data_IF_957726682854
#
_entry.id   IF_957726682854
#
_cell.length_a   1.000
_cell.length_b   1.000
_cell.length_c   1.000
_cell.angle_alpha   90.00
_cell.angle_beta   90.00
_cell.angle_gamma   90.00
#
_symmetry.space_group_name_H-M   'P 1'
#
loop_
_entity.id
_entity.type
_entity.pdbx_description
1 polymer ?
#
# COMPACT_ATOMS: atom_id res chain seq x y z
N UNK A 1 -2.07 -12.68 -18.19
CA UNK A 1 -1.99 -11.08 -18.07
C UNK A 1 -3.36 -10.53 -17.82
N UNK A 2 -4.25 -10.87 -17.13
CA UNK A 2 -5.78 -10.56 -17.05
C UNK A 2 -6.40 -10.78 -15.29
N UNK A 3 -5.70 -11.26 -15.00
CA UNK A 3 -5.64 -11.73 -13.43
C UNK A 3 -5.42 -10.68 -12.17
N UNK A 4 -4.71 -9.96 -12.72
CA UNK A 4 -4.22 -8.58 -12.18
C UNK A 4 -4.33 -7.21 -12.04
N UNK A 5 -5.42 -7.01 -13.30
CA UNK A 5 -6.22 -5.47 -13.41
C UNK A 5 -7.00 -5.71 -12.57
N UNK A 6 -7.53 -6.91 -11.59
CA UNK A 6 -8.63 -6.82 -10.55
C UNK A 6 -8.01 -6.72 -9.19
N UNK A 7 -6.71 -6.64 -9.10
CA UNK A 7 -6.40 -6.72 -7.60
C UNK A 7 -6.35 -5.23 -6.93
N UNK A 8 -5.70 -4.39 -7.96
CA UNK A 8 -5.31 -2.92 -7.80
C UNK A 8 -5.93 -2.12 -8.95
N UNK A 9 -7.03 -1.58 -8.72
CA UNK A 9 -7.44 -0.47 -9.71
C UNK A 9 -7.30 1.13 -8.92
N UNK A 10 -6.55 1.85 -9.73
CA UNK A 10 -6.22 3.39 -9.28
C UNK A 10 -7.46 4.02 -10.58
N UNK A 11 -8.07 4.99 -9.73
CA UNK A 11 -9.41 5.33 -9.67
C UNK A 11 -9.23 6.87 -9.58
N UNK A 12 -9.19 8.38 -10.63
CA UNK A 12 -8.33 9.27 -11.07
C UNK A 12 -6.67 9.33 -10.14
N UNK A 13 -6.74 10.57 -10.49
CA UNK A 13 -5.48 11.00 -10.01
C UNK A 13 -5.09 12.34 -10.18
N UNK A 14 -4.75 13.26 -8.48
CA UNK A 14 -4.42 14.15 -8.41
C UNK A 14 -3.04 15.19 -8.08
N UNK A 15 -2.07 15.43 -8.48
CA UNK A 15 -1.12 16.11 -8.45
C UNK A 15 -1.50 17.24 -7.33
N UNK A 16 -0.48 17.28 -6.39
CA UNK A 16 -0.65 18.44 -6.02
C UNK A 16 1.21 18.84 -5.16
N UNK A 17 1.82 20.11 -4.92
CA UNK A 17 2.87 20.57 -4.40
C UNK A 17 2.42 21.34 -3.13
N UNK A 18 3.97 21.25 -2.61
CA UNK A 18 4.07 22.05 -1.22
C UNK A 18 4.54 23.27 -1.20
N UNK A 19 4.78 24.12 -0.28
CA UNK A 19 5.55 25.17 -0.17
C UNK A 19 7.11 25.00 -0.11
N UNK A 20 7.43 24.05 0.40
CA UNK A 20 8.74 23.39 0.48
C UNK A 20 9.34 23.03 -0.98
N UNK A 21 8.39 22.79 -2.00
CA UNK A 21 8.92 22.54 -3.07
C UNK A 21 8.45 20.68 -3.60
N UNK A 22 8.24 19.89 -2.58
CA UNK A 22 7.39 18.76 -2.60
C UNK A 22 6.35 18.64 -3.66
N UNK A 23 6.24 17.64 -4.70
CA UNK A 23 5.60 17.27 -5.63
C UNK A 23 4.91 15.93 -5.09
N UNK A 24 3.63 16.28 -4.91
CA UNK A 24 2.78 14.85 -4.63
C UNK A 24 1.83 14.30 -5.30
N UNK A 25 1.36 13.56 -5.18
CA UNK A 25 0.55 12.19 -6.14
C UNK A 25 -0.38 11.59 -5.26
N UNK A 26 -1.81 11.93 -5.34
CA UNK A 26 -2.69 11.27 -4.64
C UNK A 26 -3.87 10.26 -5.45
N UNK A 27 -3.89 9.01 -5.39
CA UNK A 27 -4.66 8.29 -6.28
C UNK A 27 -6.07 7.65 -5.34
N UNK A 28 -6.96 7.26 -6.14
CA UNK A 28 -7.87 6.40 -5.40
C UNK A 28 -7.63 4.84 -5.34
N UNK A 29 -7.48 4.13 -4.30
CA UNK A 29 -7.08 2.77 -5.02
C UNK A 29 -8.40 1.59 -4.17
N UNK A 30 -8.58 0.46 -5.03
CA UNK A 30 -9.29 -0.41 -4.28
C UNK A 30 -8.04 -2.04 -4.29
N UNK A 31 -8.30 -2.06 -3.45
CA UNK A 31 -7.36 -3.42 -3.00
C UNK A 31 -8.84 -4.45 -3.18
N UNK A 32 -8.88 -5.16 -4.04
CA UNK A 32 -10.11 -6.18 -3.95
C UNK A 32 -9.76 -7.41 -3.53
N UNK A 33 -8.51 -7.84 -3.35
CA UNK A 33 -7.80 -9.38 -3.73
C UNK A 33 -6.91 -9.21 -2.12
N UNK A 34 -6.63 -8.18 -1.47
CA UNK A 34 -6.33 -8.35 -0.16
C UNK A 34 -7.22 -8.30 1.22
N UNK A 35 -7.39 -9.15 1.84
CA UNK A 35 -8.57 -9.30 2.81
C UNK A 35 -7.75 -8.77 4.07
N UNK A 36 -6.75 -7.49 4.25
CA UNK A 36 -5.55 -7.56 4.77
C UNK A 36 -5.58 -6.38 5.62
N UNK A 37 -6.58 -6.13 6.50
CA UNK A 37 -6.90 -5.14 7.37
C UNK A 37 -5.30 -4.85 8.54
N UNK A 38 -5.09 -6.68 8.22
CA UNK A 38 -3.15 -6.43 9.12
C UNK A 38 -2.37 -6.12 8.50
N UNK A 39 -2.44 -5.38 6.87
CA UNK A 39 -1.31 -5.27 6.29
C UNK A 39 -1.44 -3.93 5.86
N UNK A 40 -2.64 -3.36 5.54
CA UNK A 40 -2.34 -2.31 5.95
C UNK A 40 -2.36 -1.08 7.06
N UNK A 41 -2.36 -2.14 8.27
CA UNK A 41 -2.73 -1.69 9.88
C UNK A 41 -0.93 -1.39 9.84
N UNK A 42 -0.49 -2.44 9.30
CA UNK A 42 1.53 -2.21 9.60
C UNK A 42 1.56 -0.89 8.97
N UNK A 43 1.36 -0.11 8.02
CA UNK A 43 2.15 1.07 6.97
C UNK A 43 0.99 2.08 8.29
N UNK A 44 0.16 2.18 8.86
CA UNK A 44 -0.37 3.17 9.97
C UNK A 44 0.54 3.90 10.82
N UNK A 45 1.62 4.08 10.33
CA UNK A 45 2.95 4.45 11.02
C UNK A 45 2.23 5.99 12.00
N UNK A 46 2.45 6.08 13.18
CA UNK A 46 2.45 6.98 13.99
C UNK A 46 2.30 8.22 13.62
N UNK A 47 4.16 8.74 12.95
CA UNK A 47 3.84 9.63 11.70
C UNK A 47 2.87 10.39 11.04
N UNK A 48 2.35 9.43 10.40
CA UNK A 48 1.41 9.64 9.70
C UNK A 48 0.00 10.08 10.37
N UNK A 49 -0.03 9.98 11.80
CA UNK A 49 -1.79 10.74 12.56
C UNK A 49 -1.81 12.11 12.07
N UNK A 50 -3.18 12.24 12.36
CA UNK A 50 -3.70 13.43 12.05
C UNK A 50 -3.65 13.95 13.10
N UNK A 51 -2.99 15.13 13.27
CA UNK A 51 -2.73 16.04 14.60
C UNK A 51 -2.58 17.40 14.27
N UNK A 52 -3.42 18.29 14.79
CA UNK A 52 -3.73 19.80 15.65
C UNK A 52 -3.14 19.92 16.75
N UNK A 53 -3.27 20.96 16.81
CA UNK A 53 -2.94 21.63 18.30
C UNK A 53 -3.80 20.96 19.23
N UNK A 54 -5.48 21.19 18.96
CA UNK A 54 -6.75 20.43 19.74
C UNK A 54 -6.24 18.64 19.76
N UNK A 55 -6.20 17.83 18.90
CA UNK A 55 -6.10 16.91 19.00
C UNK A 55 -5.52 15.82 18.18
N UNK A 56 -4.94 14.64 18.25
CA UNK A 56 -4.33 13.41 17.75
C UNK A 56 -4.95 12.51 17.33
N UNK A 57 -5.20 12.23 15.94
CA UNK A 57 -6.01 11.13 15.64
C UNK A 57 -4.97 9.73 14.63
N UNK A 58 -5.98 8.51 14.83
CA UNK A 58 -5.13 7.83 14.03
C UNK A 58 -5.70 8.08 12.31
N UNK A 59 -4.41 7.64 11.51
CA UNK A 59 -4.48 8.06 10.03
C UNK A 59 -5.50 7.02 9.45
N UNK A 60 -6.59 7.08 9.03
CA UNK A 60 -7.61 6.31 8.72
C UNK A 60 -7.83 6.00 6.87
N UNK A 61 -7.61 5.46 6.39
CA UNK A 61 -8.26 5.60 5.09
C UNK A 61 -7.22 5.80 4.10
N UNK A 62 -6.47 6.44 4.47
CA UNK A 62 -4.77 6.48 3.68
C UNK A 62 -3.75 6.08 3.70
N UNK A 63 -3.10 5.29 2.67
CA UNK A 63 -2.34 4.55 2.52
C UNK A 63 -0.46 5.43 2.11
N UNK A 64 0.34 5.01 2.59
CA UNK A 64 2.20 6.40 2.33
C UNK A 64 2.28 5.24 1.35
N UNK A 65 2.74 5.83 0.20
CA UNK A 65 3.19 5.19 -0.50
C UNK A 65 4.56 5.20 -0.70
N UNK A 66 5.29 6.53 -0.31
CA UNK A 66 6.95 6.25 -0.07
C UNK A 66 7.02 5.13 1.34
N UNK A 67 6.39 4.94 2.23
CA UNK A 67 6.37 3.59 3.13
C UNK A 67 6.37 2.32 2.16
N UNK A 68 5.32 2.10 1.52
CA UNK A 68 5.04 1.17 0.68
C UNK A 68 6.03 0.60 -0.26
N UNK A 69 6.70 1.56 -0.93
CA UNK A 69 7.70 1.40 -1.80
C UNK A 69 9.31 0.85 -1.45
N UNK A 70 9.19 1.76 0.11
CA UNK A 70 10.70 1.24 0.82
C UNK A 70 10.59 -0.45 1.32
N UNK A 71 9.25 -0.86 1.25
CA UNK A 71 9.32 -2.35 0.96
C UNK A 71 11.00 -2.81 -0.09
N UNK A 72 10.44 -2.37 -1.40
CA UNK A 72 11.50 -2.78 -2.29
C UNK A 72 12.93 -2.44 -2.07
N UNK A 73 13.36 -1.80 -1.12
CA UNK A 73 14.67 -1.77 -0.25
C UNK A 73 15.30 -2.62 0.62
N UNK A 74 14.22 -3.21 0.90
CA UNK A 74 14.47 -4.05 2.10
C UNK A 74 15.31 -5.46 1.65
N UNK A 75 16.25 -6.15 3.04
CA UNK A 75 16.45 -7.57 2.37
C UNK A 75 15.54 -8.21 2.13
N UNK A 76 16.29 -9.66 1.35
CA UNK A 76 14.81 -10.74 1.42
C UNK A 76 14.38 -10.93 2.88
N UNK A 77 15.12 -11.55 3.52
CA UNK A 77 14.62 -11.71 4.90
C UNK A 77 14.08 -11.43 5.54
N UNK A 78 14.15 -9.25 5.57
CA UNK A 78 13.03 -8.85 6.03
C UNK A 78 11.76 -8.30 4.77
N UNK A 79 11.82 -8.86 3.68
CA UNK A 79 10.66 -9.20 3.36
C UNK A 79 9.98 -9.75 3.73
N UNK A 80 10.85 -11.55 3.77
CA UNK A 80 9.77 -12.55 4.53
C UNK A 80 8.91 -12.25 5.59
N UNK A 81 9.83 -11.67 6.58
CA UNK A 81 8.87 -11.22 7.87
C UNK A 81 7.82 -10.48 7.86
N UNK A 82 8.03 -9.49 6.63
CA UNK A 82 6.56 -8.65 6.30
C UNK A 82 5.24 -9.50 5.75
N UNK A 83 5.50 -10.21 4.59
CA UNK A 83 4.55 -10.81 4.26
C UNK A 83 4.12 -12.22 5.07
N UNK A 84 4.68 -12.59 6.24
CA UNK A 84 3.88 -13.09 7.00
C UNK A 84 2.44 -13.21 7.80
N UNK A 85 1.44 -14.14 7.25
CA UNK A 85 0.37 -13.47 8.04
C UNK A 85 -0.16 -12.52 7.17
N UNK A 86 0.23 -12.68 5.93
CA UNK A 86 -0.76 -11.32 4.87
C UNK A 86 -1.32 -12.81 3.92
N UNK A 87 -2.40 -12.30 3.69
CA UNK A 87 -3.57 -13.59 3.24
C UNK A 87 -4.05 -12.68 1.81
N UNK A 88 -3.83 -13.44 0.68
CA UNK A 88 -4.56 -12.75 -0.97
C UNK A 88 -5.76 -13.63 -1.63
N UNK A 89 -6.76 -13.02 -1.86
CA UNK A 89 -7.23 -13.86 -2.77
C UNK A 89 -6.86 -13.95 -4.94
N UNK A 90 -6.71 -15.34 -4.82
CA UNK A 90 -6.05 -15.05 -6.15
C UNK A 90 -7.05 -15.57 -7.22
N UNK A 91 -7.91 -14.92 -6.84
CA UNK A 91 -9.28 -14.65 -8.06
C UNK A 91 -10.27 -15.55 -8.30
N UNK A 92 -9.86 -16.92 -7.69
CA UNK A 92 -10.88 -18.21 -7.35
C UNK A 92 -11.48 -17.95 -6.19
N UNK A 93 -11.69 -17.10 -5.04
CA UNK A 93 -12.61 -16.58 -4.38
C UNK A 93 -11.59 -18.00 -3.00
N UNK A 94 -10.63 -18.29 -2.81
CA UNK A 94 -9.83 -18.71 -2.28
C UNK A 94 -8.78 -17.98 -1.54
N UNK A 95 -8.16 -17.71 -0.22
CA UNK A 95 -7.59 -16.90 0.43
C UNK A 95 -6.16 -17.91 0.21
N UNK A 96 -5.37 -17.19 -0.22
CA UNK A 96 -3.24 -17.83 0.31
C UNK A 96 -2.67 -17.01 0.28
N UNK A 97 -1.54 -17.60 1.30
CA UNK A 97 -0.36 -16.87 1.90
C UNK A 97 0.07 -16.30 0.33
N UNK A 98 0.11 -15.05 0.96
CA UNK A 98 1.24 -13.80 0.04
C UNK A 98 3.13 -14.54 0.19
N UNK A 99 3.19 -14.77 -1.01
CA UNK A 99 4.54 -14.94 -1.59
C UNK A 99 5.51 -13.45 -1.11
N UNK A 100 6.84 -13.43 -1.24
CA UNK A 100 7.48 -11.87 -1.49
C UNK A 100 7.31 -11.61 -2.41
N UNK A 101 7.44 -12.42 -3.65
CA UNK A 101 7.57 -12.53 -5.53
C UNK A 101 6.19 -11.27 -5.76
N UNK A 102 5.18 -12.00 -5.04
CA UNK A 102 3.53 -10.94 -5.19
C UNK A 102 3.64 -9.69 -4.35
N UNK A 103 4.14 -9.44 -3.61
CA UNK A 103 4.10 -8.16 -2.92
C UNK A 103 4.69 -6.94 -3.97
N UNK A 104 6.11 -7.47 -4.26
CA UNK A 104 7.03 -6.74 -4.99
C UNK A 104 6.10 -7.00 -6.34
N UNK A 105 5.72 -7.49 -6.87
CA UNK A 105 4.99 -7.21 -8.46
C UNK A 105 3.35 -6.35 -7.83
N UNK A 106 3.16 -6.34 -6.87
CA UNK A 106 2.02 -5.31 -6.55
C UNK A 106 2.58 -4.22 -6.63
N UNK A 107 3.80 -3.74 -5.66
CA UNK A 107 4.34 -2.49 -5.47
C UNK A 107 5.10 -1.96 -6.79
N UNK A 108 6.06 -2.75 -7.55
CA UNK A 108 6.56 -2.92 -8.65
C UNK A 108 5.32 -1.76 -9.69
N UNK A 109 4.11 -2.27 -9.64
CA UNK A 109 2.82 -1.63 -10.57
C UNK A 109 2.33 -0.35 -10.14
N UNK A 110 2.43 -0.18 -8.52
CA UNK A 110 1.92 0.85 -8.02
C UNK A 110 3.31 2.27 -8.21
N UNK A 111 3.83 1.94 -8.32
CA UNK A 111 5.63 2.79 -8.13
C UNK A 111 5.59 3.19 -9.79
N UNK A 112 4.44 2.89 -10.86
CA UNK A 112 4.58 3.03 -12.57
C UNK A 112 3.90 4.24 -12.38
N UNK A 113 2.67 4.43 -11.63
CA UNK A 113 2.03 5.74 -11.22
C UNK A 113 2.34 6.84 -11.66
N UNK A 114 3.35 6.97 -11.66
CA UNK A 114 4.15 8.48 -10.98
C UNK A 114 5.86 8.35 -11.68
#
# INVERSE_FOLDING_TARGET
>A
MRIWRDVLTTQGSVLFGTIHGAIGLMGDFRFRAIDGGSFLDSFLCTWRSFSTERKTEQAVGFIDGDLIESFLDLSRDKMQEVVQGIQMDDGSGMKRDASVDDLIKIIEELSRIH
#
